data_IF_210691701688
#
_entry.id   IF_210691701688
#
_cell.length_a   1.000
_cell.length_b   1.000
_cell.length_c   1.000
_cell.angle_alpha   90.00
_cell.angle_beta   90.00
_cell.angle_gamma   90.00
#
_symmetry.space_group_name_H-M   'P 1'
#
loop_
_entity.id
_entity.type
_entity.pdbx_description
1 polymer ?
#
# COMPACT_ATOMS: atom_id res chain seq x y z
N UNK A 1 22.08 -15.58 61.87
CA UNK A 1 21.26 -15.23 60.36
C UNK A 1 22.10 -13.90 60.40
N UNK A 2 23.51 -13.55 58.89
CA UNK A 2 23.60 -12.45 59.21
C UNK A 2 22.78 -11.78 58.02
N UNK A 3 22.24 -10.42 58.45
CA UNK A 3 21.51 -9.74 58.01
C UNK A 3 22.06 -9.22 56.76
N UNK A 4 22.16 -9.03 55.57
CA UNK A 4 22.54 -8.65 54.31
C UNK A 4 22.04 -7.24 54.07
N UNK A 5 22.43 -6.62 54.61
CA UNK A 5 22.19 -5.21 54.66
C UNK A 5 22.53 -4.47 53.18
N UNK A 6 21.71 -4.15 51.75
CA UNK A 6 22.23 -3.70 50.62
C UNK A 6 21.86 -2.06 50.96
N UNK A 7 23.08 -1.36 50.86
CA UNK A 7 23.02 0.38 50.81
C UNK A 7 22.75 0.72 49.47
N UNK A 8 21.89 1.97 49.21
CA UNK A 8 21.78 2.42 48.00
C UNK A 8 22.84 4.00 48.28
N UNK A 9 23.73 3.58 47.06
CA UNK A 9 24.35 4.62 46.55
C UNK A 9 24.36 5.31 45.34
N UNK A 10 23.82 6.24 44.87
CA UNK A 10 23.69 7.15 43.32
C UNK A 10 25.13 7.70 43.36
N UNK A 11 25.87 6.42 41.78
CA UNK A 11 26.75 7.23 41.50
C UNK A 11 26.76 8.18 40.06
N UNK A 12 27.52 9.30 40.35
CA UNK A 12 27.47 10.60 39.11
C UNK A 12 26.83 10.34 38.21
N UNK A 13 27.98 9.45 37.28
CA UNK A 13 27.98 8.94 35.82
C UNK A 13 26.72 8.06 35.49
N UNK A 14 26.77 7.12 35.99
CA UNK A 14 25.57 6.21 35.77
C UNK A 14 23.88 7.32 36.42
N UNK A 15 24.09 7.89 36.87
CA UNK A 15 22.51 8.98 36.89
C UNK A 15 22.29 9.44 36.30
N UNK A 16 23.68 10.41 35.76
CA UNK A 16 23.25 11.15 34.55
C UNK A 16 22.69 10.49 33.06
N UNK A 17 23.96 9.11 32.98
CA UNK A 17 23.13 8.78 31.72
C UNK A 17 21.79 7.79 31.75
N UNK A 18 21.64 7.39 33.23
CA UNK A 18 19.80 7.19 33.60
C UNK A 18 19.23 8.31 33.17
N UNK A 19 19.45 9.69 33.56
CA UNK A 19 18.28 10.80 33.27
C UNK A 19 18.40 11.62 31.80
N UNK A 20 19.62 11.08 30.72
CA UNK A 20 19.42 11.40 29.72
C UNK A 20 18.91 10.58 28.96
N UNK A 21 19.09 9.39 29.16
CA UNK A 21 18.60 7.79 28.11
C UNK A 21 17.29 7.59 28.27
N UNK A 22 16.72 7.65 29.41
CA UNK A 22 15.41 7.28 30.04
C UNK A 22 14.28 8.32 29.16
N UNK A 23 14.20 9.55 29.20
CA UNK A 23 13.43 10.55 28.70
C UNK A 23 13.78 10.12 26.82
N UNK A 24 14.83 10.26 26.54
CA UNK A 24 15.13 9.96 25.26
C UNK A 24 14.78 8.55 24.48
N UNK A 25 14.34 7.67 25.47
CA UNK A 25 14.00 6.02 24.43
C UNK A 25 12.23 6.31 24.66
N UNK A 26 12.00 7.09 26.09
CA UNK A 26 10.49 7.17 26.25
C UNK A 26 10.44 8.30 25.00
N UNK A 27 10.81 8.91 24.67
CA UNK A 27 10.24 10.07 23.56
C UNK A 27 10.36 9.76 22.44
N UNK A 28 11.76 8.43 22.20
CA UNK A 28 11.49 7.99 21.06
C UNK A 28 10.46 6.53 20.44
N UNK A 29 9.82 5.83 21.81
CA UNK A 29 9.09 5.16 22.21
C UNK A 29 7.31 5.50 21.38
N UNK A 30 6.90 7.26 22.07
CA UNK A 30 6.02 7.46 21.92
C UNK A 30 5.66 8.03 20.68
N UNK A 31 7.08 8.71 19.90
CA UNK A 31 7.47 8.61 18.49
C UNK A 31 6.42 7.92 17.29
N UNK A 32 6.92 6.75 17.94
CA UNK A 32 6.68 5.47 17.40
C UNK A 32 5.28 5.15 17.01
N UNK A 33 4.90 5.19 18.19
CA UNK A 33 3.35 5.32 18.92
C UNK A 33 2.66 6.44 17.57
N UNK A 34 2.70 7.74 17.85
CA UNK A 34 2.31 8.57 16.86
C UNK A 34 2.03 7.62 15.61
N UNK A 35 3.47 7.57 15.31
CA UNK A 35 3.55 6.94 13.82
C UNK A 35 2.55 6.15 13.25
N UNK A 36 2.55 5.07 14.31
CA UNK A 36 1.40 3.83 14.02
C UNK A 36 0.12 4.64 14.40
N UNK A 37 -0.70 5.49 14.53
CA UNK A 37 -1.44 6.11 14.67
C UNK A 37 -1.93 6.91 13.89
N UNK A 38 -0.91 7.63 13.34
CA UNK A 38 -1.05 8.09 11.97
C UNK A 38 -1.25 7.35 10.41
N UNK A 39 -0.27 6.21 10.95
CA UNK A 39 -0.67 4.80 9.52
C UNK A 39 -1.85 4.54 9.59
N UNK A 40 -2.42 3.89 10.86
CA UNK A 40 -3.75 3.53 11.11
C UNK A 40 -4.88 4.33 10.91
N UNK A 41 -4.70 5.67 10.89
CA UNK A 41 -5.77 6.78 10.58
C UNK A 41 -5.98 6.53 8.92
N UNK A 42 -4.89 6.69 8.33
CA UNK A 42 -5.09 6.54 6.64
C UNK A 42 -5.27 5.21 6.25
N UNK A 43 -4.84 3.71 7.00
CA UNK A 43 -6.03 3.20 6.34
C UNK A 43 -7.61 2.91 6.81
N UNK A 44 -7.70 3.30 8.01
CA UNK A 44 -9.44 3.27 8.16
C UNK A 44 -9.68 4.45 7.43
N UNK A 45 -9.53 5.43 6.78
CA UNK A 45 -10.07 6.64 6.29
C UNK A 45 -10.06 5.64 4.35
N UNK A 46 -9.56 5.33 4.10
CA UNK A 46 -8.95 4.02 2.47
C UNK A 46 -10.31 2.89 3.18
N UNK A 47 -10.56 2.62 3.85
CA UNK A 47 -11.52 0.66 4.33
C UNK A 47 -12.91 1.24 4.28
N UNK A 48 -13.47 3.05 4.77
CA UNK A 48 -14.61 3.91 5.06
C UNK A 48 -15.21 3.56 3.49
N UNK A 49 -13.85 4.62 2.92
CA UNK A 49 -14.36 4.83 1.25
C UNK A 49 -14.61 3.81 0.35
N UNK A 50 -13.68 2.53 0.67
CA UNK A 50 -14.14 1.07 -0.11
C UNK A 50 -15.70 0.66 0.86
N UNK A 51 -16.07 0.83 1.63
CA UNK A 51 -17.36 0.73 2.73
C UNK A 51 -18.83 1.35 1.77
N UNK A 52 -18.34 2.29 1.32
CA UNK A 52 -19.23 3.32 0.90
C UNK A 52 -20.00 2.85 -0.53
N UNK A 53 -21.25 2.77 -0.41
CA UNK A 53 -21.94 2.10 -1.87
C UNK A 53 -21.54 2.78 -3.00
N UNK A 54 -21.57 2.00 -4.13
CA UNK A 54 -21.00 2.21 -5.56
C UNK A 54 -21.88 3.41 -5.53
N UNK A 55 -20.34 4.16 -6.56
CA UNK A 55 -21.04 5.54 -7.52
C UNK A 55 -21.15 4.96 -8.89
N UNK A 56 -22.77 5.45 -9.49
CA UNK A 56 -22.47 5.08 -10.63
C UNK A 56 -21.77 6.21 -11.76
N UNK A 57 -21.17 5.65 -12.83
CA UNK A 57 -19.85 6.48 -13.58
C UNK A 57 -20.74 6.96 -14.85
N UNK A 58 -21.93 6.55 -15.09
CA UNK A 58 -22.58 6.82 -16.48
C UNK A 58 -22.81 8.17 -17.01
N UNK A 59 -23.39 8.45 -15.59
CA UNK A 59 -23.82 10.11 -15.67
C UNK A 59 -22.65 11.02 -15.15
N UNK A 60 -22.90 12.32 -14.48
CA UNK A 60 -21.62 13.50 -14.81
C UNK A 60 -21.72 12.80 -12.69
N UNK A 61 -19.96 12.65 -12.48
CA UNK A 61 -19.46 11.73 -11.19
C UNK A 61 -18.90 12.98 -10.48
N UNK A 62 -18.65 12.97 -9.41
CA UNK A 62 -17.29 13.66 -8.62
C UNK A 62 -15.78 13.49 -9.57
N UNK A 63 -14.65 14.05 -9.04
CA UNK A 63 -13.93 14.37 -9.82
C UNK A 63 -12.95 12.73 -9.18
N UNK A 64 -11.76 12.96 -10.07
CA UNK A 64 -10.94 11.73 -9.57
C UNK A 64 -10.23 11.32 -8.06
N UNK A 65 -10.14 12.05 -7.58
CA UNK A 65 -9.78 12.02 -6.02
C UNK A 65 -10.86 11.98 -5.22
N UNK A 66 -11.81 12.49 -5.77
CA UNK A 66 -12.78 11.54 -4.73
C UNK A 66 -13.55 10.23 -4.71
N UNK A 67 -13.51 10.15 -5.92
CA UNK A 67 -14.08 8.32 -6.47
C UNK A 67 -12.29 7.90 -5.69
N UNK A 68 -10.85 8.60 -5.64
CA UNK A 68 -10.42 7.45 -5.36
C UNK A 68 -10.40 6.35 -4.19
N UNK A 69 -10.71 5.22 -5.22
CA UNK A 69 -10.97 4.24 -3.74
C UNK A 69 -12.37 3.45 -3.14
N UNK A 70 -13.27 4.33 -4.40
CA UNK A 70 -14.04 4.20 -4.06
C UNK A 70 -14.71 2.83 -5.07
N UNK A 71 -15.64 2.40 -4.47
CA UNK A 71 -16.59 1.50 -5.83
C UNK A 71 -17.19 2.05 -6.72
N UNK A 72 -17.57 1.89 -7.93
CA UNK A 72 -18.31 2.29 -8.66
C UNK A 72 -18.64 0.98 -9.93
N UNK A 73 -20.12 1.40 -10.15
CA UNK A 73 -20.41 1.11 -11.29
C UNK A 73 -20.62 1.93 -12.90
N UNK A 74 -20.52 0.92 -13.94
CA UNK A 74 -20.43 1.65 -15.06
C UNK A 74 -20.81 0.64 -16.21
N UNK A 75 -21.75 0.85 -16.90
CA UNK A 75 -22.27 0.73 -18.01
C UNK A 75 -21.81 1.05 -19.55
N UNK A 76 -21.71 -0.37 -19.81
CA UNK A 76 -20.56 -0.03 -21.57
C UNK A 76 -20.66 -0.91 -22.35
N UNK A 77 -19.25 -0.67 -23.35
CA UNK A 77 -19.01 -1.73 -24.06
C UNK A 77 -17.21 -1.39 -24.23
N UNK A 78 -16.48 -2.72 -23.77
CA UNK A 78 -15.21 -2.34 -24.30
C UNK A 78 -14.98 -2.17 -25.84
N UNK A 79 -13.52 -1.45 -26.13
CA UNK A 79 -13.12 -1.27 -27.16
C UNK A 79 -11.79 -2.23 -27.32
N UNK A 80 -12.30 -2.99 -27.38
CA UNK A 80 -10.90 -4.19 -27.14
C UNK A 80 -9.83 -4.11 -28.19
N UNK A 81 -9.54 -3.47 -29.47
CA UNK A 81 -9.04 -2.98 -30.30
C UNK A 81 -7.78 -1.88 -30.00
N UNK A 82 -8.46 -1.34 -28.64
CA UNK A 82 -7.67 -0.52 -27.94
C UNK A 82 -6.88 -0.44 -26.54
N UNK A 83 -7.16 -2.24 -26.65
CA UNK A 83 -6.37 -2.38 -25.23
C UNK A 83 -4.74 -2.43 -25.33
N UNK A 84 -4.26 -2.51 -24.08
CA UNK A 84 -3.20 -2.58 -23.60
C UNK A 84 -2.77 -3.83 -22.65
N UNK A 85 -1.43 -4.29 -22.59
CA UNK A 85 -0.37 -4.94 -21.76
C UNK A 85 0.18 -4.36 -20.65
N UNK A 86 -0.08 -4.11 -19.73
CA UNK A 86 1.21 -3.33 -18.40
C UNK A 86 1.85 -4.51 -18.18
N UNK A 87 3.44 -4.73 -18.46
CA UNK A 87 3.98 -6.06 -18.41
C UNK A 87 4.46 -5.88 -16.76
N UNK A 88 5.63 -6.86 -16.17
CA UNK A 88 6.19 -7.29 -14.96
C UNK A 88 5.19 -6.91 -14.25
N UNK A 89 3.82 -7.35 -13.84
CA UNK A 89 3.17 -7.66 -13.10
C UNK A 89 2.93 -9.35 -12.95
N UNK A 90 3.86 -9.29 -11.21
CA UNK A 90 3.79 -10.75 -10.68
C UNK A 90 2.40 -11.30 -9.65
N UNK A 91 2.33 -12.26 -9.88
CA UNK A 91 0.70 -13.00 -9.54
C UNK A 91 1.43 -14.19 -8.96
N UNK A 92 1.20 -14.98 -7.32
CA UNK A 92 1.45 -16.06 -6.74
C UNK A 92 3.02 -16.87 -7.60
N UNK A 93 4.46 -15.44 -7.44
CA UNK A 93 5.80 -15.95 -7.97
C UNK A 93 5.69 -16.54 -9.33
N UNK A 94 4.59 -15.91 -10.51
CA UNK A 94 4.89 -16.05 -12.17
C UNK A 94 4.76 -14.71 -12.58
N UNK A 95 5.30 -14.61 -13.80
CA UNK A 95 5.17 -13.21 -14.38
C UNK A 95 4.24 -12.83 -15.14
N UNK A 96 3.46 -11.70 -15.40
CA UNK A 96 2.24 -11.59 -16.42
C UNK A 96 2.56 -10.26 -16.78
N UNK A 97 0.97 -9.82 -17.34
CA UNK A 97 0.55 -8.61 -17.57
C UNK A 97 -0.86 -8.47 -16.87
N UNK A 98 -0.93 -7.18 -16.60
CA UNK A 98 -2.29 -6.36 -16.40
C UNK A 98 -2.77 -5.98 -18.10
N UNK A 99 -4.11 -6.80 -18.38
CA UNK A 99 -4.77 -6.14 -19.27
C UNK A 99 -6.01 -4.94 -18.91
N UNK A 100 -5.19 -3.90 -19.47
CA UNK A 100 -6.49 -2.68 -19.55
C UNK A 100 -7.26 -2.51 -20.34
N UNK A 101 -8.32 -1.92 -21.05
CA UNK A 101 -9.07 -2.11 -21.78
C UNK A 101 -9.98 -0.79 -21.71
N UNK A 102 -10.06 0.25 -23.07
CA UNK A 102 -11.53 1.07 -22.71
C UNK A 102 -12.47 0.93 -22.65
N UNK A 103 -13.22 1.45 -22.15
CA UNK A 103 -14.77 1.23 -21.75
C UNK A 103 -15.44 2.71 -22.27
N UNK A 104 -16.20 2.35 -23.11
CA UNK A 104 -16.90 3.32 -23.82
C UNK A 104 -18.26 3.30 -23.07
N UNK A 105 -18.70 4.17 -22.04
CA UNK A 105 -19.84 4.52 -21.44
C UNK A 105 -21.19 4.90 -22.43
N UNK A 106 -22.04 4.13 -22.01
CA UNK A 106 -23.53 3.83 -23.21
C UNK A 106 -24.04 5.71 -22.57
N UNK A 107 -24.31 6.06 -22.05
CA UNK A 107 -24.93 7.15 -21.72
C UNK A 107 -24.28 8.65 -21.61
N UNK A 108 -23.13 8.76 -21.88
CA UNK A 108 -22.24 9.70 -21.73
C UNK A 108 -21.51 10.11 -22.73
N UNK A 109 -21.17 8.75 -23.38
CA UNK A 109 -20.55 8.39 -24.44
C UNK A 109 -19.10 8.61 -24.06
N UNK A 110 -18.80 8.93 -22.87
CA UNK A 110 -17.20 9.27 -22.21
C UNK A 110 -16.59 7.78 -22.11
N UNK A 111 -15.15 7.72 -22.32
CA UNK A 111 -14.75 6.43 -22.35
C UNK A 111 -13.98 6.82 -20.89
N UNK A 112 -14.03 5.62 -20.35
CA UNK A 112 -12.81 5.07 -19.00
C UNK A 112 -12.37 3.76 -19.52
N UNK A 113 -10.89 3.68 -18.57
CA UNK A 113 -10.17 2.87 -18.47
C UNK A 113 -10.17 1.47 -17.36
N UNK A 114 -10.60 0.37 -17.97
CA UNK A 114 -10.81 -0.45 -17.12
C UNK A 114 -9.29 -2.14 -17.00
N UNK A 115 -8.51 -1.72 -15.71
CA UNK A 115 -7.89 -2.58 -15.27
C UNK A 115 -8.74 -4.23 -15.66
N UNK A 116 -8.65 -5.37 -16.53
CA UNK A 116 -9.62 -6.59 -16.23
C UNK A 116 -9.20 -7.75 -15.61
N UNK A 117 -7.40 -7.24 -15.36
CA UNK A 117 -7.17 -8.01 -14.13
C UNK A 117 -5.87 -8.55 -14.93
N UNK A 118 -4.72 -9.77 -14.13
CA UNK A 118 -3.70 -10.50 -14.04
C UNK A 118 -3.83 -11.50 -15.44
N UNK A 119 -2.96 -11.65 -16.24
CA UNK A 119 -3.04 -12.56 -17.31
C UNK A 119 -1.54 -13.23 -17.20
N UNK A 120 -1.18 -14.32 -17.26
CA UNK A 120 0.11 -15.32 -17.16
C UNK A 120 0.87 -15.49 -18.81
N UNK A 121 2.14 -14.81 -19.20
CA UNK A 121 2.29 -14.57 -19.76
C UNK A 121 2.28 -16.13 -21.32
N UNK A 122 2.29 -17.23 -20.71
CA UNK A 122 1.84 -17.96 -21.72
C UNK A 122 0.18 -18.39 -21.84
N UNK A 123 -0.24 -17.57 -21.17
CA UNK A 123 -1.62 -17.76 -21.29
C UNK A 123 -2.04 -16.20 -22.40
N UNK A 124 -1.46 -15.22 -23.14
CA UNK A 124 -1.86 -14.34 -23.64
C UNK A 124 -2.52 -14.02 -24.70
N UNK A 125 -2.41 -15.10 -25.47
CA UNK A 125 -3.45 -14.98 -26.75
C UNK A 125 -4.67 -15.83 -26.53
N UNK A 126 -4.69 -17.06 -25.50
CA UNK A 126 -5.91 -17.37 -24.84
C UNK A 126 -7.17 -16.35 -24.31
N UNK A 127 -6.27 -15.62 -23.88
CA UNK A 127 -6.94 -14.83 -22.42
C UNK A 127 -7.30 -13.51 -23.69
N UNK A 128 -6.69 -13.16 -24.91
CA UNK A 128 -7.27 -11.49 -25.44
C UNK A 128 -8.38 -12.49 -26.26
N UNK A 129 -8.62 -13.33 -26.49
CA UNK A 129 -9.59 -14.23 -27.39
C UNK A 129 -10.94 -14.36 -26.46
N UNK A 130 -10.69 -14.59 -25.26
CA UNK A 130 -11.79 -14.22 -24.34
C UNK A 130 -12.50 -13.23 -23.57
N UNK A 131 -11.15 -12.27 -24.05
CA UNK A 131 -11.53 -11.12 -23.62
C UNK A 131 -12.20 -9.92 -24.66
N UNK A 132 -12.63 -10.49 -26.01
CA UNK A 132 -13.99 -9.73 -26.59
C UNK A 132 -15.11 -10.32 -26.35
N UNK A 133 -15.53 -9.39 -25.30
CA UNK A 133 -17.14 -9.61 -24.92
C UNK A 133 -17.45 -8.64 -25.52
N UNK A 134 -18.23 -8.84 -27.20
CA UNK A 134 -18.55 -8.19 -28.13
C UNK A 134 -20.00 -7.38 -27.92
N UNK A 135 -20.84 -7.71 -26.59
CA UNK A 135 -21.81 -7.28 -25.90
C UNK A 135 -21.56 -5.67 -24.87
N UNK A 136 -22.90 -5.50 -24.71
CA UNK A 136 -22.80 -4.20 -23.67
C UNK A 136 -22.45 -5.34 -22.03
N UNK A 137 -21.94 -4.54 -21.18
CA UNK A 137 -21.65 -5.47 -20.15
C UNK A 137 -22.08 -4.32 -18.86
N UNK A 138 -21.55 -4.88 -17.45
CA UNK A 138 -21.78 -3.67 -16.28
C UNK A 138 -20.27 -4.15 -15.59
N UNK A 139 -19.57 -3.37 -15.36
CA UNK A 139 -18.41 -2.83 -14.77
C UNK A 139 -18.66 -2.77 -13.35
N UNK A 140 -18.56 -3.44 -12.87
CA UNK A 140 -17.90 -3.20 -11.05
C UNK A 140 -16.49 -3.14 -10.88
N UNK A 141 -16.24 -1.80 -9.95
CA UNK A 141 -14.77 -2.03 -9.82
C UNK A 141 -14.21 -0.89 -8.75
N UNK A 142 -13.25 -1.06 -8.48
CA UNK A 142 -12.69 0.31 -7.39
C UNK A 142 -12.14 1.23 -8.36
N UNK A 143 -12.13 2.34 -7.90
CA UNK A 143 -11.11 3.44 -8.75
C UNK A 143 -9.35 3.83 -8.21
N UNK A 144 -8.54 4.02 -9.31
CA UNK A 144 -7.37 4.22 -8.98
C UNK A 144 -6.71 4.99 -9.63
N UNK A 145 -6.13 6.11 -9.45
CA UNK A 145 -5.34 6.62 -10.35
C UNK A 145 -3.38 6.57 -10.25
N UNK A 146 -3.31 6.13 -11.85
CA UNK A 146 -2.37 5.75 -12.31
C UNK A 146 -0.81 6.09 -11.77
N UNK A 147 -0.23 5.74 -10.80
CA UNK A 147 1.29 6.24 -10.11
C UNK A 147 2.35 5.60 -11.22
N UNK A 148 2.84 6.88 -12.16
CA UNK A 148 3.72 6.08 -12.50
C UNK A 148 5.43 5.92 -11.22
N UNK A 149 6.25 5.11 -12.27
CA UNK A 149 7.22 5.12 -10.60
C UNK A 149 8.07 6.40 -10.87
N UNK A 150 8.74 6.98 -10.03
CA UNK A 150 9.57 8.14 -9.82
C UNK A 150 10.66 8.16 -10.30
N UNK A 151 11.16 7.30 -11.00
CA UNK A 151 12.16 6.96 -11.91
C UNK A 151 11.79 5.68 -13.16
N UNK A 152 11.78 6.95 -14.26
CA UNK A 152 11.89 5.84 -15.10
C UNK A 152 13.00 5.31 -15.99
N UNK A 153 13.30 4.04 -16.09
CA UNK A 153 14.01 3.64 -16.72
C UNK A 153 13.01 3.73 -18.21
N UNK A 154 14.09 4.46 -19.04
CA UNK A 154 13.85 4.45 -20.47
C UNK A 154 13.77 2.68 -21.12
N UNK A 155 12.78 1.81 -20.67
CA UNK A 155 12.20 0.93 -20.99
C UNK A 155 11.40 1.68 -22.45
N UNK A 156 11.62 1.33 -23.65
CA UNK A 156 10.61 1.85 -24.53
C UNK A 156 9.19 0.61 -24.97
N UNK A 157 8.07 0.73 -25.46
CA UNK A 157 7.20 0.25 -25.29
C UNK A 157 7.53 -1.15 -26.50
N UNK A 158 7.13 -1.88 -26.23
CA UNK A 158 7.43 -3.05 -27.45
C UNK A 158 6.33 -3.32 -28.10
N UNK A 159 6.48 -2.38 -29.19
CA UNK A 159 5.15 -3.28 -30.55
C UNK A 159 5.08 -4.59 -30.94
N UNK A 160 4.17 -4.80 -30.68
CA UNK A 160 4.09 -6.23 -30.87
C UNK A 160 3.05 -6.45 -32.24
N UNK A 161 3.53 -6.66 -33.35
CA UNK A 161 2.49 -6.54 -34.77
C UNK A 161 0.83 -7.70 -34.71
N UNK A 162 1.03 -8.77 -33.71
CA UNK A 162 -0.03 -9.61 -33.90
C UNK A 162 -0.69 -9.52 -32.64
N UNK A 163 -0.21 -8.45 -31.25
CA UNK A 163 -1.12 -8.33 -30.07
C UNK A 163 -1.06 -7.26 -29.82
N UNK A 164 -1.93 -6.82 -28.35
CA UNK A 164 -2.03 -5.28 -27.89
C UNK A 164 -0.61 -5.38 -27.20
N UNK A 165 -0.10 -3.51 -27.66
CA UNK A 165 0.54 -3.46 -27.33
C UNK A 165 0.97 -3.46 -25.98
N UNK A 166 2.70 -3.63 -25.78
CA UNK A 166 3.22 -4.01 -24.28
C UNK A 166 3.99 -2.91 -23.75
N UNK A 167 3.02 -2.26 -22.83
CA UNK A 167 3.71 -1.26 -21.45
C UNK A 167 4.09 -1.37 -20.52
N UNK A 168 5.41 -0.62 -19.87
CA UNK A 168 6.18 -1.14 -18.59
C UNK A 168 5.33 -0.54 -17.75
N UNK A 169 4.56 0.81 -17.51
CA UNK A 169 3.87 1.28 -17.24
C UNK A 169 2.64 1.87 -17.66
N UNK A 170 1.49 2.11 -17.02
CA UNK A 170 0.01 2.95 -17.63
C UNK A 170 0.50 4.49 -17.17
N UNK A 171 0.71 5.78 -17.83
CA UNK A 171 0.08 6.94 -17.58
C UNK A 171 -0.66 7.33 -18.38
N UNK A 172 -1.45 7.98 -18.13
CA UNK A 172 -2.93 8.35 -18.82
C UNK A 172 -3.20 9.37 -19.89
N UNK A 173 -1.92 9.86 -19.72
CA UNK A 173 -1.24 10.75 -21.41
C UNK A 173 -0.99 10.04 -21.96
N UNK A 174 0.15 9.04 -21.55
CA UNK A 174 0.54 7.97 -22.79
C UNK A 174 -0.68 7.65 -23.23
N UNK A 175 -1.40 6.91 -22.55
CA UNK A 175 -2.88 6.05 -23.56
C UNK A 175 -3.63 7.23 -24.29
N UNK A 176 -4.02 8.47 -23.72
CA UNK A 176 -4.41 9.53 -24.84
C UNK A 176 -3.93 9.62 -25.74
N UNK A 177 -2.81 9.56 -25.93
CA UNK A 177 -1.64 10.07 -27.52
C UNK A 177 -1.86 9.16 -28.12
N UNK A 178 -1.32 8.04 -27.67
CA UNK A 178 -1.52 6.70 -28.15
C UNK A 178 -2.82 6.33 -29.12
N UNK A 179 -4.17 6.19 -28.10
CA UNK A 179 -4.73 5.95 -28.54
C UNK A 179 -5.75 6.85 -29.58
N UNK A 180 -5.72 8.09 -28.94
CA UNK A 180 -6.69 9.32 -29.83
C UNK A 180 -7.69 9.71 -29.12
N UNK A 181 -7.99 8.55 -27.93
CA UNK A 181 -9.44 9.07 -27.05
C UNK A 181 -9.51 9.79 -25.98
N UNK A 182 -10.26 10.20 -25.66
CA UNK A 182 -10.66 11.17 -24.46
C UNK A 182 -11.15 10.58 -22.92
N UNK A 183 -10.37 10.64 -22.30
CA UNK A 183 -10.21 9.24 -21.61
C UNK A 183 -10.44 9.88 -19.60
N UNK A 184 -11.15 9.21 -18.60
CA UNK A 184 -11.69 9.71 -17.89
C UNK A 184 -9.56 10.05 -16.60
N UNK A 185 -10.10 10.72 -15.95
CA UNK A 185 -8.79 11.20 -15.34
C UNK A 185 -7.95 9.68 -14.38
N UNK A 186 -8.36 8.58 -14.52
CA UNK A 186 -8.68 7.46 -13.72
C UNK A 186 -8.66 5.98 -13.87
N UNK A 187 -8.63 5.46 -13.54
CA UNK A 187 -8.68 3.70 -14.18
C UNK A 187 -9.81 2.77 -12.83
N UNK A 188 -10.34 2.31 -13.41
CA UNK A 188 -11.39 0.92 -12.53
C UNK A 188 -10.57 -0.02 -12.98
N UNK A 189 -10.20 -0.52 -11.47
CA UNK A 189 -9.76 -1.95 -11.49
C UNK A 189 -11.29 -3.09 -10.94
N UNK A 190 -11.34 -4.21 -11.88
CA UNK A 190 -12.49 -4.66 -12.05
C UNK A 190 -12.59 -5.36 -10.98
N UNK A 191 -13.57 -5.29 -10.68
CA UNK A 191 -14.33 -6.71 -9.34
C UNK A 191 -14.00 -7.51 -9.39
N UNK A 192 -13.63 -8.43 -8.45
CA UNK A 192 -13.42 -10.35 -8.79
C UNK A 192 -14.38 -10.92 -9.11
N UNK A 193 -15.88 -10.38 -8.44
CA UNK A 193 -17.29 -10.67 -9.24
C UNK A 193 -18.08 -10.54 -10.13
N UNK A 194 -16.96 -9.41 -11.49
CA UNK A 194 -17.41 -9.46 -12.67
C UNK A 194 -17.36 -10.53 -13.79
N UNK A 195 -17.73 -11.14 -14.20
CA UNK A 195 -17.98 -11.84 -15.78
C UNK A 195 -16.58 -11.33 -16.09
N UNK A 196 -16.09 -12.35 -17.09
CA UNK A 196 -15.33 -11.79 -18.08
C UNK A 196 -13.91 -10.72 -18.03
N UNK A 197 -13.87 -11.04 -16.52
CA UNK A 197 -12.35 -10.63 -16.10
C UNK A 197 -11.03 -11.64 -16.26
N UNK A 198 -9.74 -11.29 -15.55
CA UNK A 198 -8.90 -11.92 -15.04
C UNK A 198 -8.63 -12.50 -13.79
N UNK A 199 -7.42 -12.47 -13.69
CA UNK A 199 -7.19 -12.35 -11.82
C UNK A 199 -6.96 -11.42 -11.71
N UNK A 200 -8.10 -11.00 -10.51
CA UNK A 200 -8.53 -9.74 -10.15
C UNK A 200 -8.10 -9.21 -8.68
N UNK A 201 -6.59 -10.38 -8.62
CA UNK A 201 -6.71 -10.10 -6.35
C UNK A 201 -5.52 -9.05 -6.49
N UNK A 202 -6.34 -7.61 -6.31
CA UNK A 202 -5.24 -6.58 -6.34
C UNK A 202 -4.64 -6.30 -4.75
N UNK A 203 -3.68 -5.59 -5.58
CA UNK A 203 -2.52 -4.84 -4.01
C UNK A 203 -3.96 -3.98 -3.29
N UNK A 204 -4.04 -4.49 -2.24
CA UNK A 204 -4.31 -3.30 -1.65
C UNK A 204 -3.31 -2.86 -0.90
N UNK A 205 -2.91 -1.25 -0.47
CA UNK A 205 -2.23 -0.93 -0.13
C UNK A 205 -2.50 -1.31 1.73
N UNK A 206 -1.35 -2.51 1.95
CA UNK A 206 -1.78 -2.57 3.48
C UNK A 206 -0.57 -1.93 4.69
N UNK A 207 -1.56 -0.73 4.90
CA UNK A 207 -0.77 0.51 5.52
C UNK A 207 -0.80 -0.31 7.45
N UNK A 208 0.62 -1.07 7.29
CA UNK A 208 0.80 -1.63 8.62
C UNK A 208 1.63 -0.84 9.51
N UNK A 209 0.90 -0.68 10.98
CA UNK A 209 1.21 -0.11 11.97
C UNK A 209 2.09 -1.17 12.71
N UNK A 210 1.92 -2.28 13.05
CA UNK A 210 2.66 -3.40 13.56
C UNK A 210 4.14 -3.20 13.69
N UNK A 211 4.58 -2.86 12.75
CA UNK A 211 6.23 -2.66 12.69
C UNK A 211 6.66 -1.34 13.47
N UNK A 212 5.72 -0.29 13.69
CA UNK A 212 5.75 0.86 14.66
C UNK A 212 5.33 0.54 16.15
N UNK A 213 4.76 -0.25 16.52
CA UNK A 213 4.30 -0.94 17.68
C UNK A 213 5.57 -1.82 17.95
N UNK A 214 6.17 -2.43 17.40
CA UNK A 214 7.14 -3.43 17.74
C UNK A 214 8.03 -2.35 18.19
N UNK A 215 8.69 -1.35 17.38
CA UNK A 215 9.64 -0.62 17.70
C UNK A 215 9.65 0.53 18.89
N UNK A 216 7.83 0.91 18.77
CA UNK A 216 8.11 1.43 20.36
C UNK A 216 7.84 0.61 21.59
N UNK A 217 8.02 -0.95 21.58
CA UNK A 217 8.10 -1.76 22.88
C UNK A 217 9.56 -1.66 22.96
N UNK A 218 10.53 -2.03 21.77
CA UNK A 218 11.86 -2.51 21.92
C UNK A 218 12.12 -0.83 22.75
N UNK A 219 12.14 0.31 22.72
CA UNK A 219 12.04 1.78 22.85
C UNK A 219 11.96 1.86 24.64
N UNK A 220 10.81 1.53 24.59
CA UNK A 220 10.12 1.35 26.10
C UNK A 220 11.12 0.23 27.11
N UNK A 221 11.35 -1.00 26.17
CA UNK A 221 12.24 -1.88 27.06
C UNK A 221 13.57 -1.23 27.57
N UNK A 222 13.96 -0.14 26.46
CA UNK A 222 15.68 -0.06 26.55
C UNK A 222 15.35 1.38 27.55
N UNK A 223 14.30 1.89 27.95
CA UNK A 223 13.95 2.83 29.09
C UNK A 223 14.16 1.83 30.29
N UNK A 224 12.97 0.85 30.67
CA UNK A 224 13.29 -0.15 31.99
C UNK A 224 14.88 -0.51 31.69
N UNK A 225 15.32 -1.10 30.99
CA UNK A 225 16.55 -1.71 31.51
C UNK A 225 17.33 -0.60 31.66
N UNK A 226 17.51 0.48 31.11
CA UNK A 226 18.69 1.96 31.52
C UNK A 226 18.29 1.50 32.97
N UNK A 227 17.09 2.17 33.29
CA UNK A 227 16.53 2.15 34.97
C UNK A 227 17.34 0.97 36.01
N UNK A 228 16.96 0.00 35.16
CA UNK A 228 16.69 -1.73 36.15
C UNK A 228 18.73 -1.63 36.38
N UNK A 229 19.41 -1.28 35.13
CA UNK A 229 21.07 -1.05 35.57
C UNK A 229 20.92 -0.18 36.36
N UNK A 230 20.63 0.93 36.07
CA UNK A 230 20.94 2.03 36.95
C UNK A 230 21.11 1.41 38.86
N UNK A 231 19.62 1.09 39.00
CA UNK A 231 19.26 0.67 40.23
C UNK A 231 19.96 -0.20 40.69
N UNK A 232 20.16 -1.22 39.84
CA UNK A 232 21.46 -2.11 40.18
C UNK A 232 23.12 -1.88 40.44
N UNK A 233 23.61 -0.94 39.62
CA UNK A 233 24.78 -0.02 39.76
C UNK A 233 24.54 0.36 41.34
N UNK A 234 23.58 1.17 41.21
CA UNK A 234 23.35 2.04 42.84
C UNK A 234 23.02 1.31 43.92
N UNK A 235 22.75 -0.26 43.85
CA UNK A 235 22.98 -1.29 45.35
C UNK A 235 24.51 -1.87 45.20
N UNK A 236 25.15 -1.29 46.64
CA UNK A 236 26.20 -1.88 46.82
C UNK A 236 25.97 -2.56 48.07
N UNK A 237 26.85 -3.36 48.27
CA UNK A 237 27.08 -4.53 49.25
C UNK A 237 27.86 -3.60 50.76
N UNK A 238 27.43 -3.74 51.75
CA UNK A 238 28.40 -3.15 52.82
C UNK A 238 29.57 -4.01 52.76
N UNK A 239 30.41 -3.72 52.76
CA UNK A 239 31.52 -4.37 53.54
C UNK A 239 32.03 -4.01 54.72
N UNK A 240 31.72 -4.90 55.62
CA UNK A 240 32.00 -4.98 57.13
C UNK A 240 33.70 -4.56 57.16
N UNK A 241 33.64 -3.27 57.17
CA UNK A 241 35.24 -2.51 58.14
C UNK A 241 35.03 -3.22 59.36
N UNK A 242 35.98 -4.21 59.31
CA UNK A 242 36.89 -4.54 60.10
C UNK A 242 37.30 -3.99 61.10
N UNK A 243 37.03 -3.44 62.24
CA UNK A 243 37.51 -2.34 63.16
C UNK A 243 39.23 -2.53 63.35
N UNK A 244 39.88 -2.22 62.51
CA UNK A 244 41.75 -2.25 63.10
C UNK A 244 42.19 -1.37 64.41
N UNK A 245 41.94 -2.17 65.61
CA UNK A 245 42.62 -1.62 66.72
C UNK A 245 42.28 -0.77 67.40
#
# INVERSE_FOLDING_TARGET
MTSNTRQFRAQAIPTIIMVILTPLFIGLGLWQLDRAEQKRNQGSSLEMRRKQPPVSLDGPHPDAEQLRFRQVVAHGRYLNDKSVLIENRKHQGKTGFHLVTPLRLQESGRTLLVNRGWIARDQIDQALAAADVGERLTVHGEVRIPQPPAIELKQKDAASEDTAPRWPFLTLEHFREWSGLDIAPFVVLQSPQDAHGFVRQWPHPRVSDIMHIGYAIQWFAFAIITLLIWIRLSLHKRGTKEAAV
#
